data_IF_822489314688
#
_entry.id   IF_822489314688
#
_cell.length_a   1.000
_cell.length_b   1.000
_cell.length_c   1.000
_cell.angle_alpha   90.00
_cell.angle_beta   90.00
_cell.angle_gamma   90.00
#
_symmetry.space_group_name_H-M   'P 1'
#
loop_
_entity.id
_entity.type
_entity.pdbx_description
1 polymer ?
#
# COMPACT_ATOMS: atom_id res chain seq x y z
N UNK A 1 -35.53 -10.03 0.60
CA UNK A 1 -35.06 -10.29 -0.79
C UNK A 1 -33.76 -9.64 -1.31
N UNK A 2 -32.56 -10.05 -0.90
CA UNK A 2 -31.27 -8.87 -1.64
C UNK A 2 -31.69 -9.47 -2.82
N UNK A 3 -31.35 -8.17 -3.94
CA UNK A 3 -31.36 -8.88 -5.38
C UNK A 3 -30.07 -8.70 -5.27
N UNK A 4 -29.66 -10.32 -6.41
CA UNK A 4 -27.87 -10.06 -7.11
C UNK A 4 -27.90 -8.48 -7.63
N UNK A 5 -27.05 -7.88 -7.15
CA UNK A 5 -26.24 -6.58 -7.89
C UNK A 5 -25.16 -7.13 -9.24
N UNK A 6 -25.67 -6.40 -10.09
CA UNK A 6 -25.29 -6.98 -11.18
C UNK A 6 -25.15 -5.49 -12.52
N UNK A 7 -24.20 -5.76 -13.20
CA UNK A 7 -23.98 -4.55 -14.54
C UNK A 7 -24.65 -5.32 -15.56
N UNK A 8 -24.69 -4.41 -16.98
CA UNK A 8 -25.14 -4.80 -17.71
C UNK A 8 -23.98 -3.68 -19.43
N UNK A 9 -24.69 -3.91 -20.21
CA UNK A 9 -23.83 -2.83 -21.48
C UNK A 9 -24.69 -1.72 -21.22
N UNK A 10 -25.51 -1.43 -20.32
CA UNK A 10 -26.28 -0.25 -20.37
C UNK A 10 -25.30 0.49 -19.11
N UNK A 11 -24.93 0.33 -18.72
CA UNK A 11 -23.76 0.60 -17.74
C UNK A 11 -22.63 1.06 -17.72
N UNK A 12 -21.98 -0.14 -18.84
CA UNK A 12 -20.72 0.32 -19.87
C UNK A 12 -21.00 0.89 -20.82
N UNK A 13 -22.08 1.22 -21.38
CA UNK A 13 -22.47 2.37 -22.47
C UNK A 13 -22.34 4.01 -21.82
N UNK A 14 -22.93 3.84 -20.29
CA UNK A 14 -22.73 5.45 -19.88
C UNK A 14 -21.92 5.69 -19.42
N UNK A 15 -20.64 4.84 -18.91
CA UNK A 15 -19.59 5.44 -18.65
C UNK A 15 -18.64 5.65 -19.86
N UNK A 16 -18.78 4.90 -21.16
CA UNK A 16 -17.75 5.38 -22.51
C UNK A 16 -18.46 6.51 -23.04
N UNK A 17 -20.19 6.37 -23.02
CA UNK A 17 -20.33 7.89 -23.61
C UNK A 17 -20.87 8.77 -22.83
N UNK A 18 -21.27 8.55 -21.52
CA UNK A 18 -22.07 9.61 -20.52
C UNK A 18 -20.73 10.22 -20.10
N UNK A 19 -19.43 9.64 -19.96
CA UNK A 19 -18.39 9.51 -18.99
C UNK A 19 -18.67 10.31 -17.55
N UNK A 20 -17.44 11.46 -17.04
CA UNK A 20 -18.23 11.94 -15.55
C UNK A 20 -19.64 12.00 -15.19
N UNK A 21 -19.97 13.18 -15.95
CA UNK A 21 -21.04 13.39 -15.91
C UNK A 21 -22.35 12.36 -15.75
N UNK A 22 -22.97 11.66 -16.74
CA UNK A 22 -23.93 10.68 -16.51
C UNK A 22 -23.38 9.49 -15.49
N UNK A 23 -22.25 9.35 -15.19
CA UNK A 23 -21.46 8.53 -13.54
C UNK A 23 -22.37 9.06 -12.65
N UNK A 24 -21.59 10.67 -12.67
CA UNK A 24 -22.09 11.77 -11.40
C UNK A 24 -23.88 11.94 -11.12
N UNK A 25 -24.51 11.66 -12.20
CA UNK A 25 -26.52 11.79 -12.09
C UNK A 25 -26.43 10.59 -11.25
N UNK A 26 -26.38 9.62 -12.02
CA UNK A 26 -26.62 8.39 -10.96
C UNK A 26 -26.22 7.91 -9.60
N UNK A 27 -24.97 8.69 -9.44
CA UNK A 27 -24.03 8.46 -8.04
C UNK A 27 -24.90 9.46 -6.98
N UNK A 28 -25.27 10.56 -7.76
CA UNK A 28 -26.23 11.09 -6.64
C UNK A 28 -27.61 11.80 -6.95
N UNK A 29 -28.32 10.50 -7.30
CA UNK A 29 -29.33 10.07 -7.40
C UNK A 29 -30.29 9.28 -6.40
N UNK A 30 -31.32 8.66 -5.91
CA UNK A 30 -31.66 8.20 -5.10
C UNK A 30 -31.60 6.86 -4.79
N UNK A 31 -31.08 5.89 -5.83
CA UNK A 31 -31.62 5.02 -6.23
C UNK A 31 -30.57 3.75 -6.56
N UNK A 32 -30.38 3.04 -4.77
CA UNK A 32 -29.17 2.59 -4.08
C UNK A 32 -28.92 1.50 -4.89
N UNK A 33 -29.50 0.19 -6.01
CA UNK A 33 -29.66 -0.32 -6.41
C UNK A 33 -28.86 0.15 -8.07
N UNK A 34 -29.32 0.81 -8.47
CA UNK A 34 -28.06 1.60 -9.88
C UNK A 34 -26.95 2.09 -9.28
N UNK A 35 -26.97 2.80 -7.98
CA UNK A 35 -25.24 3.11 -7.40
C UNK A 35 -24.31 2.26 -7.69
N UNK A 36 -25.11 1.09 -6.93
CA UNK A 36 -24.60 -0.10 -6.72
C UNK A 36 -24.06 -1.34 -7.74
N UNK A 37 -24.90 -1.21 -8.71
CA UNK A 37 -24.82 -1.35 -10.11
C UNK A 37 -23.55 -0.70 -10.91
N UNK A 38 -23.73 0.41 -10.83
CA UNK A 38 -22.63 1.33 -11.21
C UNK A 38 -21.36 1.38 -10.63
N UNK A 39 -21.21 1.17 -9.74
CA UNK A 39 -20.27 1.06 -8.85
C UNK A 39 -19.31 -0.56 -9.16
N UNK A 40 -20.59 -1.50 -9.18
CA UNK A 40 -19.84 -2.79 -9.75
C UNK A 40 -19.17 -2.40 -11.31
N UNK A 41 -19.70 -2.05 -11.83
CA UNK A 41 -19.53 -1.77 -13.19
C UNK A 41 -18.03 -0.53 -13.33
N UNK A 42 -17.77 0.04 -12.17
CA UNK A 42 -16.37 0.95 -12.43
C UNK A 42 -15.26 0.06 -12.48
N UNK A 43 -15.35 -1.04 -11.16
CA UNK A 43 -14.53 -1.89 -11.18
C UNK A 43 -13.54 -2.51 -12.23
N UNK A 44 -14.58 -2.82 -13.02
CA UNK A 44 -13.94 -2.99 -14.46
C UNK A 44 -13.27 -2.27 -15.18
N UNK A 45 -13.96 -1.38 -14.91
CA UNK A 45 -12.85 -0.09 -16.00
C UNK A 45 -11.31 0.82 -14.82
N UNK A 46 -11.67 0.38 -13.84
CA UNK A 46 -10.41 0.76 -13.02
C UNK A 46 -9.60 -0.31 -13.39
N UNK A 47 -9.65 -1.50 -13.08
CA UNK A 47 -8.96 -2.47 -13.14
C UNK A 47 -8.09 -2.19 -14.05
N UNK A 48 -6.86 -2.52 -14.02
CA UNK A 48 -5.74 -2.29 -15.13
C UNK A 48 -5.31 -3.63 -15.97
N UNK A 49 -5.90 -4.69 -15.08
CA UNK A 49 -6.29 -6.23 -15.55
C UNK A 49 -7.11 -6.05 -17.50
N UNK A 50 -7.55 -5.24 -16.90
CA UNK A 50 -9.03 -4.63 -18.39
C UNK A 50 -7.75 -4.05 -19.02
N UNK A 51 -7.28 -2.85 -18.97
CA UNK A 51 -6.62 -1.95 -19.30
C UNK A 51 -7.44 -1.13 -20.64
N UNK A 52 -8.38 -0.60 -19.54
CA UNK A 52 -9.78 0.05 -20.54
C UNK A 52 -9.51 1.77 -20.02
N UNK A 53 -9.27 2.45 -21.41
CA UNK A 53 -8.73 4.29 -21.62
C UNK A 53 -9.74 4.61 -21.01
N UNK A 54 -10.81 4.59 -20.43
CA UNK A 54 -12.38 4.98 -20.90
C UNK A 54 -12.37 6.27 -19.73
N UNK A 55 -11.71 6.11 -18.61
CA UNK A 55 -11.70 6.86 -17.54
C UNK A 55 -10.86 7.75 -17.29
N UNK A 56 -9.68 7.34 -17.96
CA UNK A 56 -8.52 8.51 -17.87
C UNK A 56 -8.71 9.62 -17.86
N UNK A 57 -9.37 10.22 -18.89
CA UNK A 57 -9.70 11.66 -18.83
C UNK A 57 -10.64 12.02 -17.82
N UNK A 58 -10.96 11.42 -17.08
CA UNK A 58 -11.69 12.47 -16.07
C UNK A 58 -11.41 11.28 -14.21
N UNK A 59 -10.41 10.90 -14.49
CA UNK A 59 -9.79 10.04 -13.40
C UNK A 59 -9.96 10.56 -11.76
N UNK A 60 -9.54 12.16 -11.65
CA UNK A 60 -9.29 12.82 -10.64
C UNK A 60 -10.68 12.93 -10.31
N UNK A 61 -11.95 13.16 -11.14
CA UNK A 61 -12.90 13.82 -11.09
C UNK A 61 -13.99 12.46 -9.94
N UNK A 62 -13.67 11.29 -10.61
CA UNK A 62 -14.33 10.01 -10.30
C UNK A 62 -13.39 9.56 -8.79
N UNK A 63 -12.09 10.17 -8.76
CA UNK A 63 -12.07 9.57 -7.42
C UNK A 63 -12.65 10.73 -6.43
N UNK A 64 -12.85 12.46 -6.91
CA UNK A 64 -13.41 13.31 -6.16
C UNK A 64 -14.96 13.00 -5.64
N UNK A 65 -15.15 12.41 -6.46
CA UNK A 65 -16.88 11.96 -6.49
C UNK A 65 -16.78 10.39 -5.61
N UNK A 66 -16.46 9.75 -5.50
CA UNK A 66 -16.15 8.38 -4.53
C UNK A 66 -16.17 9.24 -2.92
N UNK A 67 -14.75 9.72 -3.28
CA UNK A 67 -14.43 10.18 -1.96
C UNK A 67 -16.06 11.05 -1.00
N UNK A 68 -16.37 11.84 -2.20
CA UNK A 68 -17.54 12.47 -1.60
C UNK A 68 -19.15 11.79 -1.37
N UNK A 69 -18.83 10.68 -2.12
CA UNK A 69 -19.79 9.81 -2.06
C UNK A 69 -20.00 8.64 -0.29
N UNK A 70 -18.93 8.55 0.00
CA UNK A 70 -18.29 7.76 1.35
C UNK A 70 -18.76 8.90 2.70
N UNK A 71 -18.61 10.59 2.51
CA UNK A 71 -18.83 11.26 3.76
C UNK A 71 -20.65 11.60 3.49
N UNK A 72 -20.98 11.45 2.46
CA UNK A 72 -22.17 12.03 2.55
C UNK A 72 -23.20 10.87 2.56
N UNK A 73 -24.65 11.25 2.80
CA UNK A 73 -25.71 10.63 3.54
C UNK A 73 -25.97 9.17 2.66
N UNK A 74 -25.39 8.56 1.97
CA UNK A 74 -25.34 7.00 1.33
C UNK A 74 -25.64 5.97 1.94
N UNK A 75 -26.23 5.08 1.55
CA UNK A 75 -26.25 4.02 2.20
C UNK A 75 -24.75 2.85 2.71
N UNK A 76 -24.81 2.42 3.52
CA UNK A 76 -23.54 2.11 4.36
C UNK A 76 -22.80 1.18 2.64
N UNK A 77 -23.88 0.27 2.37
CA UNK A 77 -23.47 -0.79 1.19
C UNK A 77 -22.83 0.11 -0.02
N UNK A 78 -23.32 1.64 -0.15
CA UNK A 78 -22.82 2.15 -1.22
C UNK A 78 -21.65 2.29 -0.91
N UNK A 79 -21.17 3.11 0.29
CA UNK A 79 -19.90 3.40 0.82
C UNK A 79 -18.89 2.60 0.68
N UNK A 80 -19.16 1.38 1.00
CA UNK A 80 -18.50 0.36 1.02
C UNK A 80 -18.00 0.18 -0.41
N UNK A 81 -18.92 -0.10 -1.32
CA UNK A 81 -18.69 -0.36 -2.83
C UNK A 81 -17.55 0.74 -3.12
N UNK A 82 -17.72 2.05 -3.14
CA UNK A 82 -17.44 3.14 -3.20
C UNK A 82 -15.41 3.18 -2.76
N UNK A 83 -15.58 2.84 -1.63
CA UNK A 83 -14.54 2.36 -0.84
C UNK A 83 -13.66 1.69 -0.89
N UNK A 84 -13.69 0.81 -1.79
CA UNK A 84 -13.42 -0.43 -2.68
C UNK A 84 -12.83 -0.01 -3.68
N UNK A 85 -13.32 0.75 -4.45
CA UNK A 85 -13.10 0.89 -5.52
C UNK A 85 -11.59 2.28 -5.36
N UNK A 86 -11.36 2.73 -4.64
CA UNK A 86 -10.62 3.66 -4.35
C UNK A 86 -9.39 2.83 -3.61
N UNK A 87 -9.99 2.12 -2.88
CA UNK A 87 -8.69 0.94 -2.48
C UNK A 87 -7.73 0.15 -2.70
N UNK A 88 -8.95 -0.42 -4.01
CA UNK A 88 -7.98 -1.41 -5.16
C UNK A 88 -7.09 -0.54 -5.78
N UNK A 89 -8.08 0.84 -6.53
CA UNK A 89 -7.60 1.18 -7.44
C UNK A 89 -6.74 2.65 -7.91
N UNK A 90 -6.93 3.51 -6.76
CA UNK A 90 -6.49 4.66 -7.08
C UNK A 90 -5.38 5.00 -5.61
N UNK A 91 -5.34 4.52 -4.69
CA UNK A 91 -3.75 5.03 -4.03
C UNK A 91 -3.34 6.09 -3.63
N UNK A 92 -4.43 7.13 -3.46
CA UNK A 92 -4.40 8.35 -2.83
C UNK A 92 -3.41 9.33 -3.66
N UNK A 93 -3.79 10.40 -3.16
CA UNK A 93 -4.10 11.00 -1.80
C UNK A 93 -5.54 11.36 -1.74
N UNK A 94 -6.31 11.03 -0.39
CA UNK A 94 -7.49 11.38 -0.52
C UNK A 94 -7.87 12.44 0.07
N UNK A 95 -7.94 13.87 -0.18
CA UNK A 95 -7.69 14.65 0.55
C UNK A 95 -9.04 15.26 1.01
N UNK A 96 -10.35 14.58 0.53
CA UNK A 96 -11.53 14.86 1.21
C UNK A 96 -11.82 14.12 2.34
N UNK A 97 -11.44 12.94 2.29
CA UNK A 97 -11.32 11.52 3.06
C UNK A 97 -10.89 12.31 4.64
N UNK A 98 -9.52 12.80 4.08
CA UNK A 98 -8.73 12.96 5.23
C UNK A 98 -9.19 13.90 5.83
N UNK A 99 -9.69 15.11 5.17
CA UNK A 99 -10.48 16.53 5.68
C UNK A 99 -11.73 16.13 6.53
N UNK A 100 -12.27 15.23 6.15
CA UNK A 100 -13.79 14.62 6.99
C UNK A 100 -13.88 13.46 7.41
N UNK A 101 -12.61 13.24 7.58
CA UNK A 101 -12.52 11.53 8.61
C UNK A 101 -13.24 11.70 9.72
N UNK A 102 -13.88 12.39 10.26
CA UNK A 102 -14.68 12.55 11.55
C UNK A 102 -16.27 12.14 11.32
N UNK A 103 -16.39 12.83 10.20
CA UNK A 103 -17.81 12.49 10.09
C UNK A 103 -18.22 11.05 8.83
N UNK A 104 -16.82 10.48 8.79
CA UNK A 104 -16.96 8.98 8.20
C UNK A 104 -17.76 7.93 9.32
N UNK A 105 -18.94 7.26 9.20
CA UNK A 105 -19.44 5.92 9.64
C UNK A 105 -18.35 5.38 11.10
N UNK A 106 -18.40 4.90 11.96
CA UNK A 106 -17.46 4.44 12.89
C UNK A 106 -17.00 2.93 12.34
N UNK A 107 -18.07 2.22 11.68
CA UNK A 107 -17.70 0.78 11.22
C UNK A 107 -16.71 1.31 9.78
N UNK A 108 -16.83 2.35 9.45
CA UNK A 108 -16.33 2.10 7.77
C UNK A 108 -14.84 3.03 8.60
N UNK A 109 -14.42 3.61 9.67
CA UNK A 109 -13.05 4.15 9.91
C UNK A 109 -12.06 3.43 9.63
N UNK A 110 -12.24 2.29 10.11
CA UNK A 110 -10.78 1.42 9.61
C UNK A 110 -10.27 1.14 8.56
N UNK A 111 -11.27 1.13 7.88
CA UNK A 111 -11.16 0.88 6.11
C UNK A 111 -10.59 2.33 5.65
N UNK A 112 -11.21 3.19 6.00
CA UNK A 112 -11.07 4.34 5.44
C UNK A 112 -9.56 5.29 5.48
N UNK A 113 -9.33 4.77 7.08
CA UNK A 113 -8.12 4.77 7.70
C UNK A 113 -6.71 4.74 6.98
N UNK A 114 -7.28 3.26 6.56
CA UNK A 114 -5.89 2.15 5.73
C UNK A 114 -6.25 3.32 4.32
N UNK A 115 -7.32 3.50 3.33
CA UNK A 115 -7.00 3.97 2.21
C UNK A 115 -6.30 5.15 2.50
N UNK A 116 -6.49 5.85 3.07
CA UNK A 116 -5.86 7.37 3.80
C UNK A 116 -4.23 7.61 2.98
N UNK A 117 -4.14 6.15 4.19
CA UNK A 117 -2.17 6.08 4.49
C UNK A 117 -1.89 5.10 3.61
N UNK A 118 -2.24 4.80 2.40
CA UNK A 118 -1.92 3.80 1.40
C UNK A 118 -1.17 4.44 0.52
N UNK A 119 -0.96 6.12 0.45
CA UNK A 119 -0.18 6.92 -0.42
C UNK A 119 1.00 7.33 0.55
N UNK A 120 1.07 7.59 1.69
CA UNK A 120 2.41 7.56 2.60
C UNK A 120 2.62 6.48 2.71
N UNK A 121 2.18 5.11 2.75
CA UNK A 121 3.10 3.74 3.28
C UNK A 121 3.93 3.81 1.79
N UNK A 122 3.30 3.82 0.81
CA UNK A 122 4.22 3.88 -0.69
C UNK A 122 5.47 5.25 -0.34
N UNK A 123 5.11 5.94 -0.13
CA UNK A 123 5.95 7.05 -0.06
C UNK A 123 7.22 6.72 1.04
N UNK A 124 6.93 6.24 2.40
CA UNK A 124 8.34 5.88 2.84
C UNK A 124 8.94 4.28 2.67
N UNK A 125 7.82 3.82 2.26
CA UNK A 125 8.72 2.24 1.67
C UNK A 125 10.01 3.30 0.77
N UNK A 126 9.33 4.11 -0.41
CA UNK A 126 10.41 4.37 -1.36
C UNK A 126 11.80 5.30 -0.37
N UNK A 127 11.59 6.08 0.46
CA UNK A 127 12.17 6.65 1.36
C UNK A 127 13.11 5.85 2.06
N UNK A 128 12.50 4.58 2.61
CA UNK A 128 12.98 3.26 3.49
C UNK A 128 14.52 3.28 2.26
N UNK A 129 13.43 2.59 1.18
CA UNK A 129 14.39 2.21 0.03
C UNK A 129 15.65 2.84 -0.75
N UNK A 130 15.46 4.09 -0.48
CA UNK A 130 16.74 5.23 -0.42
C UNK A 130 17.33 4.97 0.62
N UNK A 131 17.71 4.98 1.97
CA UNK A 131 18.27 4.78 3.02
C UNK A 131 18.67 3.96 3.18
N UNK A 132 17.92 2.39 2.43
CA UNK A 132 19.11 1.68 2.13
C UNK A 132 20.04 1.61 1.21
N UNK A 133 19.39 2.20 0.33
CA UNK A 133 20.67 2.73 -0.82
C UNK A 133 21.85 3.36 -0.13
N UNK A 134 21.78 4.37 0.35
CA UNK A 134 22.53 5.02 1.21
C UNK A 134 23.27 3.98 1.86
N UNK A 135 22.69 3.42 2.62
CA UNK A 135 23.60 2.93 3.85
C UNK A 135 24.52 1.64 3.39
N UNK A 136 23.76 1.14 2.23
CA UNK A 136 24.55 -0.07 1.31
C UNK A 136 25.77 0.49 0.78
N UNK A 137 25.68 1.90 0.27
CA UNK A 137 26.35 3.14 -0.38
C UNK A 137 28.15 2.86 0.67
N UNK A 138 27.74 3.40 1.56
CA UNK A 138 28.66 4.08 2.76
C UNK A 138 29.25 2.85 3.23
N UNK A 139 29.03 1.59 3.29
CA UNK A 139 28.94 0.28 4.02
C UNK A 139 30.22 -0.09 2.84
N UNK A 140 29.44 0.01 1.90
CA UNK A 140 30.40 -1.04 0.35
C UNK A 140 31.71 -0.46 0.05
N UNK A 141 31.88 1.14 0.13
CA UNK A 141 33.05 1.45 0.25
C UNK A 141 34.10 1.15 1.58
N UNK A 142 33.31 1.02 2.56
CA UNK A 142 34.65 0.84 4.11
C UNK A 142 34.65 -1.02 3.84
N UNK A 143 33.67 -1.59 3.18
CA UNK A 143 33.87 -3.26 3.25
C UNK A 143 34.07 -4.28 2.01
N UNK A 144 34.59 -3.53 1.01
CA UNK A 144 34.02 -4.36 -0.51
C UNK A 144 33.58 -5.59 -1.10
N UNK A 145 34.50 -6.62 -0.11
CA UNK A 145 34.67 -8.05 -0.08
C UNK A 145 33.50 -8.26 0.32
N UNK A 146 32.88 -7.77 1.45
CA UNK A 146 31.36 -8.75 2.21
C UNK A 146 30.19 -8.05 1.47
N UNK A 147 30.28 -7.02 0.29
CA UNK A 147 29.20 -6.79 -0.68
C UNK A 147 28.82 -6.82 -1.47
N UNK A 148 28.13 -8.76 -1.98
CA UNK A 148 27.84 -8.75 -2.79
C UNK A 148 26.22 -9.24 -2.95
N UNK A 149 25.94 -9.28 -1.65
CA UNK A 149 24.45 -9.58 -1.94
C UNK A 149 23.69 -9.38 -0.21
N UNK A 150 22.86 -8.18 -0.39
CA UNK A 150 21.54 -7.65 0.87
C UNK A 150 20.28 -8.45 0.84
N UNK A 151 20.42 -8.73 1.97
CA UNK A 151 18.51 -9.15 2.11
C UNK A 151 18.30 -7.72 2.97
N UNK A 152 16.63 -7.17 1.97
CA UNK A 152 15.97 -6.61 2.89
C UNK A 152 14.49 -7.24 2.65
N UNK A 153 14.22 -7.35 4.29
CA UNK A 153 13.04 -7.90 4.95
C UNK A 153 11.95 -7.01 4.82
N UNK A 154 11.04 -6.83 4.17
CA UNK A 154 9.51 -5.98 4.57
C UNK A 154 8.42 -6.66 5.84
N UNK A 155 8.52 -6.37 6.81
CA UNK A 155 7.42 -6.89 7.67
C UNK A 155 6.16 -5.69 7.66
N UNK A 156 5.06 -6.19 6.74
CA UNK A 156 3.66 -5.01 7.31
C UNK A 156 2.91 -5.43 8.33
N UNK A 157 3.24 -6.27 8.63
CA UNK A 157 2.65 -6.80 9.88
C UNK A 157 3.44 -7.71 10.98
N UNK A 158 2.08 -7.74 12.25
CA UNK A 158 2.72 -8.51 13.46
C UNK A 158 1.61 -9.76 13.05
N UNK A 159 1.54 -10.74 13.53
CA UNK A 159 0.53 -11.38 13.91
C UNK A 159 0.34 -11.63 15.07
N UNK A 160 -0.94 -12.55 15.78
CA UNK A 160 -1.75 -12.46 16.46
C UNK A 160 -1.15 -12.61 17.66
N UNK A 161 0.60 -13.04 17.76
CA UNK A 161 1.36 -13.26 18.96
C UNK A 161 2.74 -11.82 18.65
N UNK A 162 1.99 -11.13 18.19
CA UNK A 162 3.30 -9.71 17.78
C UNK A 162 4.70 -9.91 16.82
N UNK A 163 4.63 -11.08 16.50
CA UNK A 163 5.78 -11.33 16.04
C UNK A 163 5.52 -11.06 14.04
N UNK A 164 6.45 -10.50 13.72
CA UNK A 164 6.67 -9.67 12.18
C UNK A 164 6.31 -10.77 10.85
N UNK A 165 5.17 -10.67 10.40
CA UNK A 165 5.22 -11.18 9.32
C UNK A 165 5.56 -11.06 8.34
N UNK A 166 6.32 -11.94 7.49
CA UNK A 166 7.46 -11.44 6.62
C UNK A 166 6.48 -11.52 5.00
N UNK A 167 5.81 -10.60 4.64
CA UNK A 167 5.62 -10.53 2.98
C UNK A 167 6.21 -10.18 2.22
N UNK A 168 7.53 -9.82 2.28
CA UNK A 168 8.27 -9.48 1.50
C UNK A 168 10.33 -9.22 1.45
N UNK A 169 10.59 -10.05 0.30
CA UNK A 169 11.89 -10.27 0.86
C UNK A 169 12.42 -9.86 -0.57
N UNK A 170 13.68 -8.95 -0.25
CA UNK A 170 14.47 -8.25 -1.80
C UNK A 170 15.94 -8.22 -1.97
N UNK A 171 16.15 -9.09 -2.90
CA UNK A 171 17.46 -9.00 -2.88
C UNK A 171 17.99 -7.91 -3.32
N UNK A 172 19.22 -6.88 -2.71
CA UNK A 172 19.88 -5.76 -3.16
C UNK A 172 21.56 -6.84 -3.91
N UNK A 173 21.18 -6.08 -5.25
CA UNK A 173 22.55 -6.78 -6.05
C UNK A 173 23.68 -5.39 -6.74
N UNK A 174 24.11 -5.51 -6.51
CA UNK A 174 25.33 -3.55 -6.93
C UNK A 174 24.41 -2.54 -7.01
N UNK A 175 22.82 -2.49 -5.87
CA UNK A 175 22.44 -1.52 -5.43
C UNK A 175 21.35 -1.55 -5.84
N UNK A 176 21.02 -1.86 -7.08
CA UNK A 176 19.95 -2.71 -7.84
C UNK A 176 19.13 -3.64 -6.84
N UNK A 177 17.76 -3.31 -7.05
CA UNK A 177 16.88 -4.07 -6.18
C UNK A 177 15.97 -4.83 -7.35
N UNK A 178 16.77 -6.33 -6.65
CA UNK A 178 16.23 -7.31 -7.78
C UNK A 178 15.10 -8.17 -6.88
N UNK A 179 13.94 -7.89 -7.67
CA UNK A 179 12.51 -8.46 -6.94
C UNK A 179 12.04 -9.65 -7.16
N UNK A 180 12.33 -10.17 -6.30
CA UNK A 180 11.87 -11.80 -5.75
C UNK A 180 10.94 -11.47 -4.94
N UNK A 181 9.42 -11.54 -5.48
CA UNK A 181 8.31 -11.42 -4.19
C UNK A 181 8.46 -13.08 -3.88
N UNK A 182 9.35 -13.22 -2.87
CA UNK A 182 9.25 -14.67 -1.75
C UNK A 182 7.81 -14.48 -1.53
N UNK A 183 7.25 -15.45 -1.87
CA UNK A 183 5.53 -15.46 -1.31
C UNK A 183 6.04 -15.68 0.55
N UNK A 184 4.99 -15.15 0.81
CA UNK A 184 4.76 -15.65 2.69
C UNK A 184 4.77 -16.91 3.11
N UNK A 185 5.84 -17.70 3.68
CA UNK A 185 5.70 -18.93 3.96
C UNK A 185 7.14 -19.62 4.24
N UNK A 186 8.05 -19.01 3.12
CA UNK A 186 9.54 -19.79 3.16
C UNK A 186 10.12 -18.74 3.17
N UNK A 187 10.89 -18.18 4.12
CA UNK A 187 12.24 -17.98 4.81
C UNK A 187 13.30 -19.38 3.38
N UNK A 188 13.98 -18.47 2.85
CA UNK A 188 14.80 -19.69 1.86
C UNK A 188 15.66 -20.56 2.99
N UNK A 189 14.98 -22.07 2.95
CA UNK A 189 16.10 -22.99 3.62
C UNK A 189 17.15 -23.07 2.79
N UNK A 190 18.32 -23.38 3.40
CA UNK A 190 19.43 -23.49 2.95
C UNK A 190 19.76 -24.37 2.02
N UNK A 191 20.04 -24.29 0.92
CA UNK A 191 20.93 -25.22 0.02
C UNK A 191 22.06 -24.72 -0.68
N UNK A 192 23.23 -25.27 -0.15
CA UNK A 192 24.61 -25.09 -0.67
C UNK A 192 24.68 -26.62 -1.47
N UNK A 193 25.20 -26.83 -2.59
CA UNK A 193 26.30 -27.07 -2.55
C UNK A 193 26.95 -26.40 -4.30
N UNK A 194 26.66 -25.51 -4.75
CA UNK A 194 26.73 -24.98 -6.06
C UNK A 194 26.46 -23.34 -6.55
N UNK A 195 25.86 -23.11 -5.41
CA UNK A 195 25.44 -21.62 -5.59
C UNK A 195 24.55 -21.38 -4.36
N UNK A 196 25.26 -20.17 -3.12
CA UNK A 196 24.84 -19.54 -1.98
C UNK A 196 23.21 -19.42 -1.95
N UNK A 197 23.00 -19.64 -0.03
CA UNK A 197 23.27 -18.31 0.51
C UNK A 197 24.04 -19.25 2.22
N UNK A 198 24.83 -18.58 2.68
CA UNK A 198 24.67 -18.38 4.36
C UNK A 198 23.78 -17.26 4.30
N UNK A 199 24.13 -17.35 6.00
CA UNK A 199 23.37 -16.38 6.80
C UNK A 199 23.51 -15.03 5.88
N UNK A 200 22.65 -13.97 6.11
CA UNK A 200 22.90 -12.87 5.18
C UNK A 200 23.89 -11.91 6.35
N UNK A 201 24.78 -11.57 5.91
CA UNK A 201 25.95 -10.65 5.99
C UNK A 201 25.33 -9.24 6.60
N UNK A 202 24.09 -8.67 6.15
CA UNK A 202 23.34 -7.92 6.12
C UNK A 202 22.20 -7.86 6.12
N UNK A 203 21.08 -7.42 7.02
CA UNK A 203 19.59 -7.66 7.04
C UNK A 203 19.34 -6.14 7.11
N UNK A 204 18.22 -5.92 6.28
CA UNK A 204 16.81 -4.74 6.78
C UNK A 204 15.92 -5.06 7.24
N UNK A 205 15.36 -4.88 8.22
CA UNK A 205 14.02 -5.51 8.46
C UNK A 205 13.02 -4.22 8.49
N UNK A 206 12.18 -3.64 7.92
CA UNK A 206 10.92 -2.96 7.94
C UNK A 206 9.47 -3.10 8.16
N UNK A 207 9.42 -2.81 9.82
CA UNK A 207 8.33 -3.13 10.23
C UNK A 207 7.30 -1.65 9.89
N UNK A 208 6.17 -1.66 9.55
CA UNK A 208 5.21 -0.46 9.10
C UNK A 208 4.02 -1.49 9.55
N UNK A 209 3.32 0.04 10.41
CA UNK A 209 1.87 0.11 11.54
C UNK A 209 1.28 1.03 11.24
N UNK A 210 0.14 1.35 11.29
CA UNK A 210 -0.66 2.32 11.01
C UNK A 210 -0.40 3.71 11.53
N UNK A 211 0.48 3.84 12.38
CA UNK A 211 1.67 5.10 12.98
C UNK A 211 2.93 5.05 12.70
N UNK A 212 3.55 4.04 12.63
CA UNK A 212 5.22 4.27 12.46
C UNK A 212 5.44 3.24 11.39
N UNK A 213 6.89 3.91 11.17
CA UNK A 213 7.75 2.96 10.24
C UNK A 213 9.17 2.53 10.95
N UNK A 214 9.50 1.33 11.26
CA UNK A 214 10.96 1.08 11.69
C UNK A 214 11.22 0.23 10.92
N UNK A 215 12.38 1.20 10.53
CA UNK A 215 13.98 0.39 9.67
C UNK A 215 14.51 -0.30 10.75
N UNK A 216 15.00 -1.48 11.12
CA UNK A 216 16.05 -2.22 11.69
C UNK A 216 17.00 -2.15 10.80
N UNK A 217 18.71 -2.36 10.90
CA UNK A 217 18.85 -2.91 10.50
C UNK A 217 20.43 -3.91 11.36
N UNK A 218 21.32 -4.69 10.87
CA UNK A 218 22.14 -5.85 11.53
C UNK A 218 22.93 -6.29 10.62
N UNK A 219 24.56 -5.65 10.58
CA UNK A 219 25.43 -5.62 10.12
C UNK A 219 26.67 -7.35 11.06
N UNK A 220 26.42 -7.97 10.56
CA UNK A 220 27.16 -8.97 10.86
C UNK A 220 27.93 -9.01 12.06
N UNK A 221 26.77 -9.26 13.07
CA UNK A 221 27.55 -9.55 14.68
C UNK A 221 27.99 -8.18 15.54
N UNK A 222 28.08 -6.94 14.43
CA UNK A 222 29.03 -5.93 15.01
C UNK A 222 28.39 -4.88 15.01
N UNK A 223 27.44 -4.26 14.37
CA UNK A 223 26.93 -3.05 14.22
C UNK A 223 25.25 -3.35 14.17
N UNK A 224 24.32 -2.72 14.50
CA UNK A 224 22.58 -2.75 14.45
C UNK A 224 22.13 -1.42 14.88
N UNK A 225 21.54 -0.99 14.20
CA UNK A 225 20.83 0.26 14.05
C UNK A 225 19.21 0.25 14.09
N UNK A 226 18.66 1.11 14.22
CA UNK A 226 17.13 1.50 14.56
C UNK A 226 17.06 2.97 14.01
N UNK A 227 16.11 2.99 12.59
CA UNK A 227 15.61 4.24 12.39
C UNK A 227 13.73 4.42 12.69
N UNK A 228 13.42 5.30 12.89
CA UNK A 228 12.06 5.59 13.35
C UNK A 228 11.36 6.71 12.42
N UNK A 229 10.32 6.12 11.24
CA UNK A 229 9.37 7.06 10.73
C UNK A 229 8.25 7.32 11.26
N UNK A 230 7.45 8.18 11.33
CA UNK A 230 6.08 8.82 11.60
C UNK A 230 5.23 8.47 10.12
N UNK A 231 4.26 7.73 10.15
CA UNK A 231 3.30 7.23 9.51
C UNK A 231 2.51 8.32 8.77
N UNK A 232 2.06 9.23 10.31
CA UNK A 232 0.80 10.20 10.30
C UNK A 232 1.37 11.67 10.76
N UNK A 233 2.90 11.42 10.69
CA UNK A 233 3.48 12.95 10.62
C UNK A 233 3.50 13.48 11.92
N UNK A 234 3.50 13.20 13.09
CA UNK A 234 4.17 13.55 14.28
C UNK A 234 5.26 13.55 14.99
N UNK A 235 5.89 14.90 14.70
CA UNK A 235 7.57 14.57 14.81
C UNK A 235 8.31 13.65 14.84
N UNK A 236 9.57 13.91 13.92
CA UNK A 236 10.80 13.44 13.60
C UNK A 236 11.53 13.07 15.25
N UNK A 237 11.24 11.90 15.16
CA UNK A 237 12.33 11.32 16.53
C UNK A 237 13.36 10.08 16.50
N UNK A 238 14.83 10.95 15.69
CA UNK A 238 15.71 9.98 15.57
C UNK A 238 16.58 9.56 17.13
N UNK A 239 16.46 8.41 17.49
CA UNK A 239 16.74 7.70 18.05
C UNK A 239 18.18 6.83 17.43
N UNK A 240 19.18 7.28 17.08
CA UNK A 240 20.74 5.99 16.78
C UNK A 240 20.72 5.11 18.22
N UNK A 241 20.33 4.63 18.49
CA UNK A 241 20.98 3.79 19.96
C UNK A 241 22.32 2.36 19.27
N UNK A 242 23.39 2.84 19.55
CA UNK A 242 24.56 1.72 19.45
C UNK A 242 24.23 0.67 20.19
N UNK A 243 24.47 -0.53 19.99
CA UNK A 243 24.06 -1.90 20.04
C UNK A 243 24.73 -1.89 22.02
N UNK A 244 24.13 -2.31 22.97
CA UNK A 244 24.77 -2.23 24.11
C UNK A 244 25.96 -3.51 24.45
N UNK A 245 26.73 -3.62 25.13
CA UNK A 245 27.99 -3.93 24.78
C UNK A 245 27.70 -5.65 25.47
#
# INVERSE_FOLDING_TARGET
>A
MSSFITYSEEEKKLVREGGIDAIREILTGSDTDKKRSLLFCLEWFMDSYYGQPDIEPYKAELIELLETMIITGNPIEVKEDALLLLSDYCWGPFPILEKHFDEVEAQLKPNVRYAINMHREAQIENLLIDEIRRLWSEHRLAHPEVFNHVWVLFDRNTDTDGKPVLETVFLLENGEIRHDRLYPGKAPKKENKDGFFSEPEFRFNILLDEKKAVLTYTFSKALSGVLYYDILGEEDHYSLSAPKD
#
